data_IF_209432494826
#
_entry.id   IF_209432494826
#
_cell.length_a   1.000
_cell.length_b   1.000
_cell.length_c   1.000
_cell.angle_alpha   90.00
_cell.angle_beta   90.00
_cell.angle_gamma   90.00
#
_symmetry.space_group_name_H-M   'P 1'
#
loop_
_entity.id
_entity.type
_entity.pdbx_description
1 polymer ?
#
# COMPACT_ATOMS: atom_id res chain seq x y z
N UNK A 1 14.61 14.69 -0.06
CA UNK A 1 14.30 13.71 1.63
C UNK A 1 12.84 12.98 1.28
N UNK A 2 13.68 11.45 1.36
CA UNK A 2 12.45 10.78 1.14
C UNK A 2 11.93 10.46 2.89
N UNK A 3 10.68 10.79 2.49
CA UNK A 3 10.21 10.29 3.89
C UNK A 3 9.50 8.84 4.34
N UNK A 4 9.65 8.52 4.79
CA UNK A 4 9.44 7.21 5.56
C UNK A 4 8.14 7.17 6.56
N UNK A 5 7.33 7.07 6.33
CA UNK A 5 6.50 7.17 7.31
C UNK A 5 6.09 5.42 8.06
N UNK A 6 6.81 5.37 8.52
CA UNK A 6 6.32 3.97 9.44
C UNK A 6 4.80 4.30 10.15
N UNK A 7 4.05 3.63 9.55
CA UNK A 7 2.68 3.99 9.87
C UNK A 7 2.04 3.16 11.59
N UNK A 8 2.73 4.26 12.00
CA UNK A 8 2.44 4.07 13.86
C UNK A 8 1.46 4.88 14.32
N UNK A 9 0.41 5.54 13.18
CA UNK A 9 -0.63 6.43 13.54
C UNK A 9 -1.83 5.70 12.34
N UNK A 10 -2.74 5.15 13.16
CA UNK A 10 -3.80 4.88 13.01
C UNK A 10 -4.47 4.05 11.31
N UNK A 11 -4.27 3.12 10.64
CA UNK A 11 -4.30 2.55 9.73
C UNK A 11 -5.07 3.22 8.47
N UNK A 12 -6.51 4.23 9.27
CA UNK A 12 -6.90 5.20 8.51
C UNK A 12 -6.51 6.32 7.86
N UNK A 13 -5.65 6.89 9.06
CA UNK A 13 -4.64 7.94 8.98
C UNK A 13 -3.96 7.62 7.58
N UNK A 14 -3.09 6.90 7.49
CA UNK A 14 -1.83 6.27 6.84
C UNK A 14 -2.72 5.74 5.44
N UNK A 15 -4.10 5.10 5.24
CA UNK A 15 -4.61 5.50 4.23
C UNK A 15 -5.18 6.46 3.55
N UNK A 16 -5.31 7.71 4.15
CA UNK A 16 -5.87 8.89 3.53
C UNK A 16 -4.28 9.84 3.20
N UNK A 17 -3.20 9.30 4.19
CA UNK A 17 -2.47 10.20 2.93
C UNK A 17 -1.70 9.55 2.09
N UNK A 18 -1.74 8.50 2.16
CA UNK A 18 -1.25 7.35 0.43
C UNK A 18 -2.70 7.96 -0.28
N UNK A 19 -3.45 7.59 -0.26
CA UNK A 19 -4.56 8.02 -1.49
C UNK A 19 -4.41 9.70 -1.61
N UNK A 20 -4.18 10.75 -0.61
CA UNK A 20 -3.97 11.93 -1.03
C UNK A 20 -2.62 12.24 -2.19
N UNK A 21 -1.22 11.69 -2.02
CA UNK A 21 -0.42 11.14 -2.69
C UNK A 21 -0.65 10.60 -4.19
N UNK A 22 -1.44 9.43 -4.02
CA UNK A 22 -1.47 8.43 -5.35
C UNK A 22 -3.03 9.47 -6.27
N UNK A 23 -3.68 10.26 -5.43
CA UNK A 23 -4.95 11.65 -6.00
C UNK A 23 -4.23 12.33 -6.77
N UNK A 24 -2.83 12.90 -6.19
CA UNK A 24 -2.38 14.63 -6.88
C UNK A 24 -1.20 14.23 -7.20
N UNK A 25 -0.86 13.09 -7.46
CA UNK A 25 0.20 12.83 -8.39
C UNK A 25 0.19 12.59 -10.06
N UNK A 26 1.14 13.13 -10.71
CA UNK A 26 1.01 13.34 -11.96
C UNK A 26 1.82 11.96 -12.71
N UNK A 27 2.56 11.43 -11.87
CA UNK A 27 3.59 9.89 -12.28
C UNK A 27 3.70 9.07 -11.47
N UNK A 28 3.18 7.85 -11.69
CA UNK A 28 2.92 6.84 -10.47
C UNK A 28 4.46 6.01 -11.29
N UNK A 29 5.41 6.29 -10.16
CA UNK A 29 6.65 5.28 -10.35
C UNK A 29 6.68 4.22 -10.00
N UNK A 30 6.16 3.32 -9.01
CA UNK A 30 6.45 2.25 -8.21
C UNK A 30 4.92 2.62 -7.17
N UNK A 31 4.25 1.29 -7.24
CA UNK A 31 3.39 0.58 -6.30
C UNK A 31 3.69 -1.04 -6.18
N UNK A 32 4.03 -1.13 -5.53
CA UNK A 32 4.00 -3.17 -5.61
C UNK A 32 4.14 -3.32 -3.68
N UNK A 33 3.78 -4.34 -3.71
CA UNK A 33 3.70 -5.35 -2.32
C UNK A 33 4.88 -6.45 -1.92
N UNK A 34 5.91 -6.00 -1.46
CA UNK A 34 6.89 -6.63 -0.84
C UNK A 34 6.53 -7.38 0.30
N UNK A 35 6.96 -9.19 -0.08
CA UNK A 35 6.32 -9.32 1.29
C UNK A 35 7.93 -10.59 2.15
N UNK A 36 8.26 -9.67 2.90
CA UNK A 36 9.40 -9.53 3.91
C UNK A 36 9.27 -10.68 5.37
N UNK A 37 10.57 -11.13 5.31
CA UNK A 37 10.10 -12.71 6.56
C UNK A 37 9.18 -12.16 7.62
N UNK A 38 9.02 -11.20 8.11
CA UNK A 38 8.03 -10.19 8.91
C UNK A 38 7.26 -9.86 9.23
N UNK A 39 7.36 -9.22 7.85
CA UNK A 39 6.03 -7.74 7.55
C UNK A 39 5.96 -8.06 6.00
N UNK A 40 5.07 -7.39 5.60
CA UNK A 40 4.17 -6.99 4.04
C UNK A 40 4.49 -5.41 4.54
N UNK A 41 5.46 -4.89 3.35
CA UNK A 41 5.96 -3.62 2.62
C UNK A 41 4.81 -3.14 1.49
N UNK A 42 3.82 -2.34 1.87
CA UNK A 42 3.88 -1.72 0.43
C UNK A 42 4.33 -0.26 0.06
N UNK A 43 4.95 -0.41 -1.20
CA UNK A 43 5.76 0.91 -1.83
C UNK A 43 5.23 1.64 -2.68
N UNK A 44 4.89 2.71 -2.37
CA UNK A 44 4.64 3.92 -2.93
C UNK A 44 5.80 5.23 -3.49
N UNK A 45 5.57 4.87 -5.09
CA UNK A 45 6.60 5.66 -5.24
C UNK A 45 5.99 6.67 -6.23
N UNK A 46 5.69 7.99 -6.45
CA UNK A 46 5.45 8.97 -7.37
C UNK A 46 6.43 10.22 -7.93
N UNK A 47 6.41 10.73 -8.55
CA UNK A 47 7.18 12.25 -8.72
C UNK A 47 6.88 13.19 -7.67
N UNK A 48 5.88 12.98 -6.85
CA UNK A 48 5.86 14.08 -5.64
C UNK A 48 6.36 13.48 -4.46
N UNK A 49 6.10 12.11 -4.16
CA UNK A 49 6.53 11.52 -2.95
C UNK A 49 6.97 9.98 -3.19
N UNK A 50 7.61 9.85 -2.41
CA UNK A 50 8.17 8.18 -1.60
C UNK A 50 7.10 7.90 -0.39
N UNK A 51 6.57 6.79 -0.20
CA UNK A 51 6.00 6.55 1.07
C UNK A 51 5.97 5.21 1.45
N UNK A 52 6.42 4.62 2.32
CA UNK A 52 6.19 3.07 2.22
C UNK A 52 5.11 2.45 3.95
N UNK A 53 4.20 1.76 3.54
CA UNK A 53 3.52 1.74 4.36
C UNK A 53 3.34 -0.26 4.98
N UNK A 54 3.52 -0.67 6.03
CA UNK A 54 4.12 -1.65 6.80
C UNK A 54 2.77 -2.46 7.52
N UNK A 55 2.58 -3.87 7.02
CA UNK A 55 1.56 -4.59 8.32
C UNK A 55 2.13 -6.04 8.00
N UNK A 56 2.44 -6.53 9.50
CA UNK A 56 2.70 -8.08 10.35
C UNK A 56 2.11 -8.95 9.51
N UNK A 57 0.36 -8.60 9.24
CA UNK A 57 0.19 -9.95 8.54
C UNK A 57 -0.80 -9.37 7.19
N UNK A 58 -0.60 -10.46 6.88
CA UNK A 58 -1.53 -10.40 5.33
C UNK A 58 -2.89 -9.70 5.19
N UNK A 59 -3.60 -10.24 6.20
CA UNK A 59 -4.78 -9.34 6.52
C UNK A 59 -4.93 -8.28 7.04
N UNK A 60 -4.04 -8.11 7.38
CA UNK A 60 -4.00 -6.63 7.56
C UNK A 60 -3.86 -5.61 6.38
N UNK A 61 -2.61 -6.07 6.08
CA UNK A 61 -2.52 -5.91 4.63
C UNK A 61 -3.41 -5.22 3.84
N UNK A 62 -4.42 -6.86 3.48
CA UNK A 62 -6.11 -6.25 2.67
C UNK A 62 -6.48 -5.67 3.65
N UNK A 63 -7.22 -5.76 4.46
CA UNK A 63 -7.53 -4.94 4.87
C UNK A 63 -7.23 -3.05 4.80
N UNK A 64 -6.08 -2.87 4.63
CA UNK A 64 -5.54 -1.59 4.47
C UNK A 64 -5.78 -1.57 3.09
N UNK A 65 -5.46 -2.12 2.09
CA UNK A 65 -6.28 -1.92 0.38
C UNK A 65 -6.93 -1.56 0.29
N UNK A 66 -7.97 -2.29 0.96
CA UNK A 66 -9.35 -2.38 0.88
C UNK A 66 -9.95 -0.60 1.79
N UNK A 67 -9.33 -0.22 2.58
CA UNK A 67 -9.10 1.05 2.94
C UNK A 67 -9.22 2.07 2.44
N UNK A 68 -7.66 1.43 1.88
CA UNK A 68 -7.05 2.85 0.55
C UNK A 68 -7.98 2.81 -0.66
N UNK A 69 -8.38 2.20 -1.20
CA UNK A 69 -9.49 1.88 -2.00
C UNK A 69 -10.59 2.75 -2.25
N UNK A 70 -11.14 3.11 -0.82
CA UNK A 70 -12.40 4.36 -0.99
C UNK A 70 -11.79 5.16 -0.84
N UNK A 71 -10.47 5.74 -1.33
CA UNK A 71 -9.99 7.24 -0.66
C UNK A 71 -9.47 6.99 -2.46
N UNK A 72 -9.04 6.31 -2.60
CA UNK A 72 -8.08 6.47 -4.08
C UNK A 72 -9.13 7.12 -5.34
N UNK A 73 -8.96 7.76 -6.24
CA UNK A 73 -9.64 8.10 -7.72
C UNK A 73 -9.62 6.94 -8.32
N UNK A 74 -8.31 6.43 -8.63
CA UNK A 74 -8.03 5.31 -9.89
C UNK A 74 -8.25 4.17 -8.76
N UNK A 75 -9.14 3.32 -8.76
CA UNK A 75 -9.10 1.73 -8.14
C UNK A 75 -8.26 0.74 -8.62
N UNK A 76 -8.44 0.39 -10.18
CA UNK A 76 -8.05 -0.81 -10.53
C UNK A 76 -6.63 -1.16 -10.18
N UNK A 77 -5.70 0.18 -9.92
CA UNK A 77 -4.15 -0.40 -9.38
C UNK A 77 -4.26 -0.87 -8.06
N UNK A 78 -5.43 -0.63 -7.19
CA UNK A 78 -5.84 -1.26 -5.89
C UNK A 78 -6.31 -2.52 -6.17
N UNK A 79 -7.00 -2.42 -6.88
CA UNK A 79 -7.72 -4.18 -7.36
C UNK A 79 -6.60 -5.08 -7.66
N UNK A 80 -5.87 -4.69 -8.60
CA UNK A 80 -4.53 -5.74 -8.77
C UNK A 80 -4.05 -5.59 -7.91
N UNK A 81 -3.16 -4.82 -6.85
CA UNK A 81 -3.04 -5.12 -5.40
C UNK A 81 -3.29 -6.14 -4.55
N UNK A 82 -4.69 -5.93 -4.61
CA UNK A 82 -5.60 -6.64 -3.64
C UNK A 82 -5.64 -8.32 -4.42
N UNK A 83 -5.93 -8.13 -5.38
CA UNK A 83 -5.89 -9.80 -6.52
C UNK A 83 -4.56 -9.94 -6.29
N UNK A 84 -3.61 -9.65 -6.12
CA UNK A 84 -2.12 -9.99 -6.02
C UNK A 84 -2.20 -10.44 -4.33
N UNK A 85 -2.23 -9.64 -3.45
CA UNK A 85 -1.81 -10.06 -2.40
C UNK A 85 -3.34 -11.45 -1.83
N UNK A 86 -4.17 -11.32 -2.74
CA UNK A 86 -5.15 -12.73 -2.21
C UNK A 86 -5.11 -13.91 -2.90
N UNK A 87 -4.28 -13.60 -4.37
CA UNK A 87 -4.02 -15.10 -5.15
C UNK A 87 -2.65 -15.19 -4.73
N UNK A 88 -1.51 -14.72 -4.12
CA UNK A 88 -0.16 -15.00 -3.71
C UNK A 88 -0.37 -15.50 -2.26
N UNK A 89 -1.78 -16.70 -1.81
CA UNK A 89 -2.34 -17.17 -0.74
C UNK A 89 -1.13 -18.09 -0.32
N UNK A 90 -0.69 -19.38 -1.66
CA UNK A 90 0.50 -20.79 -1.01
C UNK A 90 1.80 -19.42 -1.27
N UNK A 91 1.92 -18.62 -1.88
CA UNK A 91 3.54 -18.53 -1.83
C UNK A 91 4.21 -17.57 -0.32
N UNK A 92 3.41 -17.19 0.20
CA UNK A 92 3.49 -15.93 1.63
C UNK A 92 2.90 -16.98 2.56
N UNK A 93 2.53 -18.40 2.54
CA UNK A 93 2.54 -19.00 3.73
C UNK A 93 4.04 -20.30 3.89
N UNK A 94 4.93 -20.06 3.45
CA UNK A 94 6.39 -20.40 3.74
C UNK A 94 7.66 -19.82 4.62
#
# INVERSE_FOLDING_TARGET
MSTTYKADQSRGKSALQIAEVLNNCSILLQLEIENQINKIVLHVATDSATVQYVEVTKDGMLSFLSKLREYVIRKDDIDDLLEEVQGRNKEWRK
#
